data_IF_691622443334
#
_entry.id   IF_691622443334
#
_cell.length_a   1.000
_cell.length_b   1.000
_cell.length_c   1.000
_cell.angle_alpha   90.00
_cell.angle_beta   90.00
_cell.angle_gamma   90.00
#
_symmetry.space_group_name_H-M   'P 1'
#
loop_
_entity.id
_entity.type
_entity.pdbx_description
1 polymer ?
#
# COMPACT_ATOMS: atom_id res chain seq x y z
N UNK A 1 5.15 -13.14 -2.31
CA UNK A 1 3.91 -11.65 -1.59
C UNK A 1 4.16 -10.76 -0.94
N UNK A 2 4.87 -9.70 -1.71
CA UNK A 2 5.08 -8.60 -1.22
C UNK A 2 4.03 -7.88 -0.55
N UNK A 3 4.08 -6.12 0.63
CA UNK A 3 2.95 -5.52 0.66
C UNK A 3 1.95 -5.25 -0.38
N UNK A 4 3.13 -4.87 -1.12
CA UNK A 4 2.13 -4.50 -2.93
C UNK A 4 1.30 -4.96 -3.84
N UNK A 5 1.86 -6.48 -3.78
CA UNK A 5 0.69 -7.75 -4.14
C UNK A 5 -0.23 -7.70 -3.07
N UNK A 6 -0.05 -7.91 -2.09
CA UNK A 6 -0.93 -7.80 -1.15
C UNK A 6 -2.28 -6.36 -1.53
N UNK A 7 -1.94 -5.42 -1.33
CA UNK A 7 -2.71 -4.23 -2.07
C UNK A 7 -3.73 -3.99 -2.99
N UNK A 8 -2.53 -4.49 -4.13
CA UNK A 8 -3.45 -4.63 -5.25
C UNK A 8 -4.40 -5.68 -5.38
N UNK A 9 -4.26 -6.62 -4.29
CA UNK A 9 -5.60 -7.94 -4.76
C UNK A 9 -6.23 -6.97 -3.59
N UNK A 10 -6.35 -6.65 -2.57
CA UNK A 10 -7.37 -6.16 -1.45
C UNK A 10 -8.28 -4.59 -2.49
N UNK A 11 -7.74 -3.93 -3.90
CA UNK A 11 -8.03 -3.12 -4.21
C UNK A 11 -8.70 -3.56 -5.75
N UNK A 12 -8.72 -5.24 -5.82
CA UNK A 12 -8.99 -5.72 -7.05
C UNK A 12 -10.84 -6.40 -6.38
N UNK A 13 -10.65 -6.68 -5.14
CA UNK A 13 -12.33 -7.07 -4.38
C UNK A 13 -13.14 -6.03 -3.61
N UNK A 14 -12.33 -4.88 -2.81
CA UNK A 14 -12.73 -3.91 -2.39
C UNK A 14 -12.08 -2.72 -2.78
N UNK A 15 -12.72 -1.79 -3.34
CA UNK A 15 -11.65 -0.06 -3.38
C UNK A 15 -12.01 0.57 -2.07
N UNK A 16 -12.61 0.62 -1.69
CA UNK A 16 -13.36 1.97 -0.85
C UNK A 16 -12.53 1.75 0.68
N UNK A 17 -11.93 0.29 1.12
CA UNK A 17 -11.55 -0.30 2.32
C UNK A 17 -10.20 0.89 2.70
N UNK A 18 -9.89 1.34 3.42
CA UNK A 18 -8.80 2.01 4.26
C UNK A 18 -8.27 1.13 4.67
N UNK A 19 -6.59 0.76 4.16
CA UNK A 19 -5.47 0.27 3.66
C UNK A 19 -4.69 1.03 4.31
N UNK A 20 -3.68 0.36 6.26
CA UNK A 20 -2.94 1.55 6.38
C UNK A 20 -1.35 0.22 6.11
N UNK A 21 -0.48 0.84 5.44
CA UNK A 21 1.18 0.30 4.98
C UNK A 21 2.18 0.31 6.49
N UNK A 22 2.50 -0.47 7.27
CA UNK A 22 3.73 -0.64 8.32
C UNK A 22 5.21 -0.99 7.40
N UNK A 23 5.76 -0.17 7.85
CA UNK A 23 7.40 -1.19 7.03
C UNK A 23 8.32 -0.13 7.30
N UNK A 24 9.16 -1.04 7.44
CA UNK A 24 10.85 -0.63 7.75
C UNK A 24 11.23 0.24 6.40
N UNK A 25 10.81 0.66 5.48
CA UNK A 25 11.16 1.26 4.21
C UNK A 25 10.82 1.97 4.30
N UNK A 26 11.69 3.15 4.21
CA UNK A 26 11.89 4.67 4.20
C UNK A 26 12.21 5.40 3.06
N UNK A 27 12.00 4.46 1.72
CA UNK A 27 12.19 4.84 0.15
C UNK A 27 10.93 5.56 -0.27
N UNK A 28 11.67 6.59 -0.59
CA UNK A 28 10.68 7.38 -1.49
C UNK A 28 9.69 6.92 -2.60
N UNK A 29 10.34 5.96 -3.40
CA UNK A 29 9.70 5.61 -4.68
C UNK A 29 9.13 4.73 -4.22
N UNK A 30 9.35 3.89 -2.84
CA UNK A 30 8.38 2.44 -2.56
C UNK A 30 6.78 2.80 -2.15
N UNK A 31 7.38 4.10 -1.24
CA UNK A 31 5.73 5.18 -0.41
C UNK A 31 4.94 5.43 -1.24
N UNK A 32 6.03 6.11 -2.60
CA UNK A 32 4.70 6.80 -3.99
C UNK A 32 3.93 5.58 -4.27
N UNK A 33 4.41 4.47 -4.84
CA UNK A 33 4.25 3.17 -4.73
C UNK A 33 3.35 3.01 -4.34
N UNK A 34 2.93 2.69 -3.03
CA UNK A 34 1.93 2.32 -2.04
C UNK A 34 0.99 2.82 -2.42
N UNK A 35 1.17 4.54 -2.23
CA UNK A 35 0.28 5.35 -2.88
C UNK A 35 -0.79 5.63 -4.04
N UNK A 36 0.17 4.95 -4.75
CA UNK A 36 -0.11 4.85 -6.44
C UNK A 36 -1.12 4.18 -6.40
N UNK A 37 -1.12 2.56 -5.51
CA UNK A 37 -2.10 1.74 -5.94
C UNK A 37 -2.76 1.41 -4.74
N UNK A 38 -3.46 2.91 -4.08
CA UNK A 38 -4.46 3.33 -2.82
C UNK A 38 -3.95 2.87 -1.84
N UNK A 39 -2.89 2.77 -1.08
CA UNK A 39 -2.94 2.96 0.32
C UNK A 39 -3.53 4.07 0.99
N UNK A 40 -3.93 4.18 1.77
CA UNK A 40 -4.71 5.24 2.63
C UNK A 40 -3.58 5.99 3.31
N UNK A 41 -2.70 5.15 4.21
CA UNK A 41 -1.50 5.71 4.78
C UNK A 41 -0.61 4.96 4.85
N UNK A 42 0.79 5.44 5.23
CA UNK A 42 2.03 4.16 5.09
C UNK A 42 3.12 5.42 6.50
N UNK A 43 3.34 4.29 7.56
CA UNK A 43 3.72 4.78 8.15
C UNK A 43 5.38 3.71 8.59
N UNK A 44 6.96 4.71 8.81
CA UNK A 44 7.70 3.92 9.44
C UNK A 44 8.05 3.04 10.17
#
# INVERSE_FOLDING_TARGET
MTGLDALTEIRKVEKEVPVIILSNQSNEKVIEEYYSRGATNFYT
#
